data_IF_408723824809
#
_entry.id   IF_408723824809
#
_cell.length_a   1.000
_cell.length_b   1.000
_cell.length_c   1.000
_cell.angle_alpha   90.00
_cell.angle_beta   90.00
_cell.angle_gamma   90.00
#
_symmetry.space_group_name_H-M   'P 1'
#
loop_
_entity.id
_entity.type
_entity.pdbx_description
1 polymer ?
#
# COMPACT_ATOMS: atom_id res chain seq x y z
N UNK A 1 6.15 -23.55 15.18
CA UNK A 1 5.38 -22.86 13.63
C UNK A 1 3.98 -21.97 14.23
N UNK A 2 4.28 -20.39 14.14
CA UNK A 2 3.25 -19.70 14.45
C UNK A 2 1.61 -20.09 13.88
N UNK A 3 0.60 -20.20 14.72
CA UNK A 3 -0.56 -20.63 14.36
C UNK A 3 -1.39 -19.15 13.98
N UNK A 4 -2.62 -19.46 13.22
CA UNK A 4 -2.86 -18.39 12.55
C UNK A 4 -3.80 -17.21 14.01
N UNK A 5 -4.25 -17.77 14.70
CA UNK A 5 -4.41 -17.04 16.09
C UNK A 5 -3.22 -16.18 16.76
N UNK A 6 -2.31 -16.98 16.83
CA UNK A 6 -1.10 -16.23 17.42
C UNK A 6 -0.83 -15.58 16.60
N UNK A 7 -0.58 -15.67 15.14
CA UNK A 7 0.26 -14.28 14.54
C UNK A 7 -0.84 -13.18 14.14
N UNK A 8 -2.54 -13.55 14.53
CA UNK A 8 -3.05 -11.96 14.05
C UNK A 8 -3.40 -11.47 15.30
N UNK A 9 -3.49 -12.26 16.43
CA UNK A 9 -2.84 -11.60 17.88
C UNK A 9 -1.98 -10.74 18.19
N UNK A 10 -0.46 -11.25 17.65
CA UNK A 10 0.42 -10.49 17.70
C UNK A 10 0.67 -9.08 16.35
N UNK A 11 -0.66 -8.99 15.46
CA UNK A 11 0.04 -8.14 14.71
C UNK A 11 -1.46 -6.74 15.12
N UNK A 12 -2.49 -7.93 15.85
CA UNK A 12 -3.53 -6.48 16.75
C UNK A 12 -3.14 -6.13 17.69
N UNK A 13 -2.49 -7.06 18.06
CA UNK A 13 -1.64 -6.16 19.74
C UNK A 13 -0.66 -4.49 19.28
N UNK A 14 -0.44 -4.57 17.98
CA UNK A 14 0.66 -3.87 18.02
C UNK A 14 0.60 -2.95 16.51
N UNK A 15 -0.77 -2.84 15.75
CA UNK A 15 -0.85 -2.52 14.58
C UNK A 15 -0.14 -1.32 14.57
N UNK A 16 0.01 0.13 14.57
CA UNK A 16 1.29 0.77 14.13
C UNK A 16 2.19 0.08 13.64
N UNK A 17 3.13 -0.28 14.83
CA UNK A 17 4.11 -1.09 14.54
C UNK A 17 4.22 -2.06 12.92
N UNK A 18 3.11 -2.64 13.12
CA UNK A 18 3.00 -3.63 11.80
C UNK A 18 2.71 -3.14 10.76
N UNK A 19 1.91 -1.70 11.09
CA UNK A 19 2.17 -0.77 9.76
C UNK A 19 3.23 -0.15 9.41
N UNK A 20 4.39 0.21 10.23
CA UNK A 20 5.92 0.99 10.26
C UNK A 20 6.53 -0.09 9.63
N UNK A 21 6.55 -1.69 9.94
CA UNK A 21 7.11 -2.60 9.57
C UNK A 21 6.52 -3.01 7.93
N UNK A 22 5.48 -2.84 7.47
CA UNK A 22 5.08 -2.63 6.08
C UNK A 22 5.66 -2.05 5.04
N UNK A 23 5.54 -0.58 5.89
CA UNK A 23 5.59 0.65 5.19
C UNK A 23 6.91 0.31 5.01
N UNK A 24 8.18 -0.03 5.68
CA UNK A 24 9.58 0.31 5.45
C UNK A 24 9.76 -1.55 4.39
N UNK A 25 8.74 -1.79 4.09
CA UNK A 25 9.40 -2.98 2.64
C UNK A 25 9.63 -2.28 1.71
N UNK A 26 10.50 -2.60 1.02
CA UNK A 26 10.99 -1.62 0.15
C UNK A 26 10.27 -1.75 -1.37
N UNK A 27 9.10 -2.57 -1.93
CA UNK A 27 8.22 -2.20 -2.13
C UNK A 27 7.48 -1.54 -2.14
N UNK A 28 6.82 -1.86 -1.49
CA UNK A 28 5.44 -0.77 -0.41
C UNK A 28 6.42 0.91 -0.81
N UNK A 29 7.44 0.82 -0.05
CA UNK A 29 7.63 2.31 0.01
C UNK A 29 8.36 2.71 -1.32
N UNK A 30 8.59 1.78 -2.33
CA UNK A 30 8.86 2.40 -3.88
C UNK A 30 7.74 3.06 -4.53
N UNK A 31 6.55 1.92 -4.30
CA UNK A 31 5.27 2.05 -4.62
C UNK A 31 4.39 3.72 -4.30
N UNK A 32 4.77 3.88 -2.66
CA UNK A 32 4.23 4.42 -1.95
C UNK A 32 4.77 6.16 -2.78
N UNK A 33 6.04 6.31 -2.33
CA UNK A 33 6.75 7.06 -3.01
C UNK A 33 6.63 7.64 -4.49
N UNK A 34 6.10 6.51 -5.08
CA UNK A 34 6.14 7.05 -6.61
C UNK A 34 4.39 7.53 -6.90
N UNK A 35 3.55 6.71 -5.95
CA UNK A 35 1.99 7.45 -5.97
C UNK A 35 2.63 8.77 -5.57
N UNK A 36 3.07 9.48 -4.47
CA UNK A 36 2.48 10.40 -4.01
C UNK A 36 2.79 11.69 -4.77
N UNK A 37 4.33 11.35 -5.39
CA UNK A 37 5.22 12.11 -6.14
C UNK A 37 4.58 12.28 -7.58
N UNK A 38 3.78 11.44 -7.95
CA UNK A 38 2.51 11.45 -9.60
C UNK A 38 1.79 11.60 -9.57
N UNK A 39 0.77 11.41 -8.17
CA UNK A 39 -0.85 11.42 -8.25
C UNK A 39 -1.12 13.11 -8.32
N UNK A 40 -0.63 13.73 -7.59
CA UNK A 40 -1.13 15.59 -7.68
C UNK A 40 -0.92 15.87 -9.51
N UNK A 41 -0.23 15.30 -10.22
CA UNK A 41 -0.29 15.54 -11.75
C UNK A 41 -0.83 14.89 -12.28
N UNK A 42 -1.92 14.18 -12.12
CA UNK A 42 -3.00 13.40 -12.71
C UNK A 42 -4.33 14.48 -12.63
N UNK A 43 -5.08 14.93 -13.80
CA UNK A 43 -5.84 15.83 -13.67
C UNK A 43 -7.46 15.30 -14.72
N UNK A 44 -7.46 14.15 -14.95
CA UNK A 44 -8.27 13.54 -15.86
C UNK A 44 -8.60 12.09 -15.43
N UNK A 45 -9.28 11.48 -14.91
CA UNK A 45 -9.84 9.98 -15.01
C UNK A 45 -9.14 9.15 -16.02
N UNK A 46 -8.93 9.36 -17.57
CA UNK A 46 -8.18 9.05 -18.07
C UNK A 46 -6.23 9.15 -18.41
N UNK A 47 -6.03 10.00 -17.56
CA UNK A 47 -4.79 10.30 -17.22
C UNK A 47 -4.64 9.21 -16.01
N UNK A 48 -5.29 9.24 -15.47
CA UNK A 48 -4.76 7.84 -13.75
C UNK A 48 -5.24 6.89 -14.72
N UNK A 49 -6.41 6.33 -15.21
CA UNK A 49 -6.48 4.73 -15.76
C UNK A 49 -4.84 4.23 -16.95
N UNK A 50 -4.62 5.61 -17.54
CA UNK A 50 -3.49 5.06 -18.15
C UNK A 50 -2.10 5.01 -17.87
N UNK A 51 -1.93 5.39 -16.37
CA UNK A 51 -0.90 5.24 -15.67
C UNK A 51 -1.23 4.42 -14.66
N UNK A 52 -0.77 2.50 -15.17
CA UNK A 52 -0.79 1.27 -15.12
C UNK A 52 -0.32 1.42 -13.62
N UNK A 53 0.90 2.10 -13.19
CA UNK A 53 1.49 1.84 -11.79
C UNK A 53 0.36 2.49 -10.65
N UNK A 54 0.22 3.95 -10.79
CA UNK A 54 -0.72 4.66 -9.96
C UNK A 54 -2.57 3.89 -9.84
N UNK A 55 -2.90 3.20 -11.08
CA UNK A 55 -3.58 2.98 -10.76
C UNK A 55 -4.06 1.17 -10.20
N UNK A 56 -2.56 0.31 -10.60
CA UNK A 56 -2.72 -0.40 -9.54
C UNK A 56 -2.23 -0.26 -8.27
N UNK A 57 -1.90 0.59 -7.83
CA UNK A 57 -1.60 1.04 -6.55
C UNK A 57 -2.97 1.36 -5.87
N UNK A 58 -3.83 2.41 -6.15
CA UNK A 58 -4.46 2.80 -5.81
C UNK A 58 -6.24 1.40 -5.79
N UNK A 59 -6.12 0.63 -6.59
CA UNK A 59 -6.88 -0.71 -6.84
C UNK A 59 -6.41 -1.80 -5.49
N UNK A 60 -5.13 -1.63 -5.57
CA UNK A 60 -4.47 -2.18 -4.09
C UNK A 60 -4.83 -1.79 -3.05
N UNK A 61 -4.57 -0.86 -2.85
CA UNK A 61 -5.34 0.21 -1.58
C UNK A 61 -7.06 0.31 -1.45
N UNK A 62 -7.71 -0.05 -2.21
CA UNK A 62 -9.16 -0.33 -2.31
C UNK A 62 -9.45 -1.67 -2.29
N UNK A 63 -8.70 -2.76 -2.43
CA UNK A 63 -9.22 -4.07 -2.06
C UNK A 63 -9.58 -4.78 -3.23
N UNK A 64 -9.28 -4.26 -4.67
CA UNK A 64 -9.74 -4.36 -6.13
C UNK A 64 -8.45 -5.18 -6.69
#
# INVERSE_FOLDING_TARGET
>A
MLNTYTSYQLIAKDIPKAIDQVEAQPVVKRDTDYYLANIGNIKTIDDFVKDTRLFTYAMKAYGL
#
